data_IF_856039253883
#
_entry.id   IF_856039253883
#
_cell.length_a   1.000
_cell.length_b   1.000
_cell.length_c   1.000
_cell.angle_alpha   90.00
_cell.angle_beta   90.00
_cell.angle_gamma   90.00
#
_symmetry.space_group_name_H-M   'P 1'
#
loop_
_entity.id
_entity.type
_entity.pdbx_description
1 polymer ?
#
# COMPACT_ATOMS: atom_id res chain seq x y z
N UNK A 1 -10.62 -32.55 -47.78
CA UNK A 1 -11.19 -30.83 -47.16
C UNK A 1 -10.72 -31.01 -45.78
N UNK A 2 -9.94 -30.78 -45.20
CA UNK A 2 -9.43 -30.36 -43.58
C UNK A 2 -9.74 -29.19 -43.32
N UNK A 3 -10.19 -28.93 -42.59
CA UNK A 3 -9.64 -27.57 -42.62
C UNK A 3 -9.49 -27.33 -40.48
N UNK A 4 -8.13 -26.68 -40.83
CA UNK A 4 -7.30 -26.95 -39.40
C UNK A 4 -7.88 -25.27 -38.46
N UNK A 5 -8.50 -25.96 -37.60
CA UNK A 5 -8.65 -24.81 -36.81
C UNK A 5 -8.00 -23.97 -36.17
N UNK A 6 -8.32 -22.48 -36.11
CA UNK A 6 -7.00 -21.67 -35.46
C UNK A 6 -7.40 -21.76 -33.96
N UNK A 7 -6.33 -22.18 -32.99
CA UNK A 7 -6.45 -22.14 -31.74
C UNK A 7 -6.19 -20.89 -31.28
N UNK A 8 -6.54 -19.84 -30.78
CA UNK A 8 -6.65 -18.19 -30.33
C UNK A 8 -6.06 -18.88 -28.59
N UNK A 9 -4.39 -18.42 -29.03
CA UNK A 9 -4.01 -18.27 -27.34
C UNK A 9 -4.49 -16.93 -27.03
N UNK A 10 -5.21 -16.87 -26.11
CA UNK A 10 -5.62 -15.78 -24.90
C UNK A 10 -4.27 -15.83 -24.59
N UNK A 11 -3.54 -14.32 -25.25
CA UNK A 11 -2.41 -14.43 -24.02
C UNK A 11 -3.07 -13.37 -23.10
N UNK A 12 -2.67 -13.93 -21.75
CA UNK A 12 -3.05 -13.41 -20.51
C UNK A 12 -1.41 -12.21 -20.25
N UNK A 13 -2.41 -10.79 -20.43
CA UNK A 13 -0.97 -9.94 -20.39
C UNK A 13 -1.14 -9.85 -19.23
N UNK A 14 0.02 -9.75 -18.49
CA UNK A 14 1.10 -10.16 -17.37
C UNK A 14 0.68 -8.71 -16.91
N UNK A 15 -0.02 -8.11 -16.31
CA UNK A 15 0.05 -6.95 -15.75
C UNK A 15 0.94 -6.55 -14.66
N UNK A 16 1.39 -5.36 -14.53
CA UNK A 16 2.82 -5.42 -13.40
C UNK A 16 1.99 -4.74 -11.91
N UNK A 17 3.13 -5.23 -11.27
CA UNK A 17 2.57 -5.17 -9.77
C UNK A 17 2.11 -3.78 -9.53
N UNK A 18 1.02 -3.74 -8.40
CA UNK A 18 0.36 -2.35 -8.69
C UNK A 18 -0.39 -2.39 -7.33
N UNK A 19 -0.27 -1.61 -6.57
CA UNK A 19 -1.69 -1.25 -5.63
C UNK A 19 -1.51 0.30 -5.28
N UNK A 20 -3.00 0.61 -4.94
CA UNK A 20 -3.93 1.72 -5.71
C UNK A 20 -4.84 1.90 -4.95
N UNK A 21 -5.60 3.47 -4.29
CA UNK A 21 -7.00 3.10 -3.50
C UNK A 21 -6.86 4.91 -3.03
N UNK A 22 -8.50 4.63 -2.09
CA UNK A 22 -8.65 6.02 -1.55
C UNK A 22 -9.20 5.43 -0.30
N UNK A 23 -9.10 6.34 0.90
CA UNK A 23 -9.64 6.10 1.74
C UNK A 23 -10.55 7.34 2.97
N UNK A 24 -11.00 6.97 3.41
CA UNK A 24 -11.50 8.00 4.69
C UNK A 24 -10.81 6.90 6.13
N UNK A 25 -9.93 7.68 7.02
CA UNK A 25 -9.85 7.47 8.09
C UNK A 25 -9.97 7.93 9.57
N UNK A 26 -10.63 7.68 10.68
CA UNK A 26 -10.84 8.29 11.86
C UNK A 26 -9.69 7.86 12.38
N UNK A 27 -8.81 9.01 12.84
CA UNK A 27 -7.41 9.35 13.90
C UNK A 27 -7.90 9.97 14.88
N UNK A 28 -7.65 9.90 16.30
CA UNK A 28 -7.73 11.14 17.24
C UNK A 28 -8.62 11.91 16.95
N UNK A 29 -10.30 10.92 16.98
CA UNK A 29 -11.26 11.37 16.57
C UNK A 29 -11.36 12.25 15.39
N UNK A 30 -10.70 13.03 14.56
CA UNK A 30 -10.57 13.70 13.33
C UNK A 30 -10.44 12.85 11.76
N UNK A 31 -11.68 13.47 11.24
CA UNK A 31 -11.31 12.76 9.70
C UNK A 31 -10.37 12.94 8.43
N UNK A 32 -9.56 11.70 8.56
CA UNK A 32 -8.52 12.14 7.08
C UNK A 32 -8.50 11.60 6.06
N UNK A 33 -8.80 11.93 4.72
CA UNK A 33 -8.86 11.21 3.27
C UNK A 33 -7.26 11.15 2.68
N UNK A 34 -6.93 9.81 2.46
CA UNK A 34 -6.15 9.43 1.49
C UNK A 34 -6.25 9.42 0.39
N UNK A 35 -5.24 9.52 -0.37
CA UNK A 35 -5.57 8.44 -1.96
C UNK A 35 -4.14 8.24 -2.67
N UNK A 36 -4.11 6.94 -2.72
CA UNK A 36 -2.49 6.79 -3.95
C UNK A 36 -2.50 5.91 -4.69
N UNK A 37 -1.70 5.38 -6.00
CA UNK A 37 -1.58 4.78 -6.49
C UNK A 37 -0.05 4.53 -6.81
N UNK A 38 0.42 3.52 -6.87
CA UNK A 38 1.64 2.52 -7.36
C UNK A 38 1.54 1.70 -8.35
N UNK A 39 2.82 1.72 -9.10
CA UNK A 39 3.01 0.51 -9.49
C UNK A 39 4.52 0.40 -9.75
N UNK A 40 4.84 -1.05 -10.12
CA UNK A 40 6.54 -1.73 -10.05
C UNK A 40 6.57 -1.84 -11.55
N UNK A 41 7.34 -1.01 -12.16
CA UNK A 41 7.68 -1.49 -13.98
C UNK A 41 8.49 -2.91 -14.20
N UNK A 42 8.27 -3.13 -15.17
CA UNK A 42 8.85 -4.38 -15.87
C UNK A 42 11.01 -4.43 -15.44
N UNK A 43 11.19 -2.86 -15.51
CA UNK A 43 12.31 -3.04 -15.00
C UNK A 43 12.81 -3.00 -13.71
N UNK A 44 12.00 -3.08 -12.65
CA UNK A 44 11.91 -3.32 -11.63
C UNK A 44 11.92 -1.91 -10.79
N UNK A 45 11.84 -0.69 -11.64
CA UNK A 45 11.70 0.44 -10.75
C UNK A 45 10.26 0.52 -10.16
N UNK A 46 9.68 1.68 -9.82
CA UNK A 46 8.32 1.70 -8.85
C UNK A 46 8.12 3.47 -9.36
N UNK A 47 6.95 3.58 -9.58
CA UNK A 47 6.36 5.52 -9.59
C UNK A 47 5.31 5.12 -8.70
N UNK A 48 4.94 6.00 -7.85
CA UNK A 48 3.72 6.33 -7.77
C UNK A 48 3.57 7.50 -6.80
N UNK A 49 2.34 7.70 -5.99
CA UNK A 49 2.18 9.30 -5.03
C UNK A 49 1.01 8.33 -3.96
N UNK A 50 1.01 9.16 -3.51
CA UNK A 50 0.17 9.36 -2.15
C UNK A 50 -0.23 10.98 -1.65
N UNK A 51 -1.19 11.40 -1.58
CA UNK A 51 -1.98 12.17 -1.28
C UNK A 51 -2.80 11.81 0.24
N UNK A 52 -2.48 13.02 1.29
CA UNK A 52 -2.79 13.25 2.35
C UNK A 52 -3.33 14.32 2.99
N UNK A 53 -4.90 14.53 3.22
CA UNK A 53 -5.29 15.66 3.85
C UNK A 53 -5.77 15.16 5.21
N UNK A 54 -5.32 16.19 6.15
CA UNK A 54 -5.75 16.07 7.06
C UNK A 54 -6.19 17.22 8.11
N UNK A 55 -7.75 17.54 7.59
CA UNK A 55 -8.26 18.92 8.00
C UNK A 55 -8.04 19.47 9.41
N UNK A 56 -8.23 19.12 10.29
CA UNK A 56 -7.85 19.46 11.65
C UNK A 56 -6.53 19.88 11.74
N UNK A 57 -5.58 19.51 11.14
CA UNK A 57 -4.25 20.32 11.11
C UNK A 57 -3.97 21.36 10.04
N UNK A 58 -4.73 20.98 9.16
CA UNK A 58 -4.74 22.18 8.25
C UNK A 58 -3.51 21.30 7.07
N UNK A 59 -3.32 20.47 6.98
CA UNK A 59 -2.10 19.19 6.21
C UNK A 59 -2.89 18.73 5.28
N UNK A 60 -2.05 19.38 3.90
CA UNK A 60 -2.04 18.36 2.91
C UNK A 60 -1.30 18.45 2.43
N UNK A 61 -0.40 16.81 1.96
CA UNK A 61 0.92 16.20 1.53
C UNK A 61 0.29 15.79 0.19
N UNK A 62 1.20 15.73 -0.46
CA UNK A 62 1.72 15.00 -1.80
C UNK A 62 3.05 14.25 -1.71
N UNK A 63 2.83 13.32 -2.09
CA UNK A 63 4.63 12.20 -1.62
C UNK A 63 4.57 11.45 -2.50
N UNK A 64 5.66 11.45 -3.61
CA UNK A 64 6.30 10.76 -4.65
C UNK A 64 5.97 9.12 -3.93
N UNK A 65 6.21 8.45 -5.04
CA UNK A 65 6.60 6.78 -4.35
C UNK A 65 7.12 5.97 -4.97
N UNK A 66 8.65 5.75 -4.86
CA UNK A 66 9.42 5.06 -5.14
C UNK A 66 9.97 3.62 -4.44
N UNK A 67 9.14 3.41 -3.82
CA UNK A 67 9.16 1.73 -3.50
C UNK A 67 7.87 1.16 -3.13
N UNK A 68 7.46 -0.10 -3.59
CA UNK A 68 6.28 -0.75 -3.45
C UNK A 68 7.00 -2.16 -2.90
N UNK A 69 6.15 -2.78 -1.84
CA UNK A 69 6.93 -4.06 -1.42
C UNK A 69 5.56 -4.67 -0.83
N UNK A 70 5.58 -6.21 -1.63
CA UNK A 70 4.27 -6.89 -0.74
C UNK A 70 4.55 -7.65 0.02
N UNK A 71 4.18 -7.81 1.42
CA UNK A 71 4.26 -8.78 2.44
C UNK A 71 3.45 -10.38 2.36
N UNK A 72 4.13 -11.20 3.09
CA UNK A 72 3.74 -12.61 3.13
C UNK A 72 4.69 -13.66 3.02
N UNK A 73 4.35 -14.15 4.51
CA UNK A 73 5.15 -15.12 4.78
C UNK A 73 4.00 -16.62 5.09
N UNK A 74 4.67 -18.19 4.77
CA UNK A 74 3.64 -18.85 4.47
C UNK A 74 2.16 -19.13 5.44
N UNK A 75 1.45 -18.84 5.62
CA UNK A 75 0.19 -19.89 5.29
C UNK A 75 -0.99 -20.25 5.08
N UNK A 76 -0.92 -21.22 4.36
CA UNK A 76 -2.05 -21.60 3.31
C UNK A 76 -3.49 -21.24 4.20
N UNK A 77 -4.66 -20.98 3.00
CA UNK A 77 -6.03 -21.27 3.10
C UNK A 77 -6.50 -19.58 3.75
N UNK A 78 -6.41 -18.86 2.97
CA UNK A 78 -6.99 -17.81 2.67
C UNK A 78 -6.65 -16.70 1.67
N UNK A 79 -6.62 -17.23 0.34
CA UNK A 79 -6.06 -15.62 -0.53
C UNK A 79 -5.62 -14.08 -0.12
N UNK A 80 -4.54 -13.35 0.02
CA UNK A 80 -4.92 -12.20 0.32
C UNK A 80 -4.28 -11.87 1.80
N UNK A 81 -2.86 -11.77 2.21
CA UNK A 81 -2.29 -11.02 3.19
C UNK A 81 -1.67 -9.65 2.47
N UNK A 82 -2.25 -8.74 1.56
CA UNK A 82 -1.89 -8.23 0.66
C UNK A 82 -1.18 -6.55 1.67
N UNK A 83 -0.08 -7.00 1.99
CA UNK A 83 0.72 -5.86 3.01
C UNK A 83 1.20 -4.80 2.08
N UNK A 84 1.32 -3.43 2.04
CA UNK A 84 2.35 -2.67 1.81
C UNK A 84 3.66 -1.95 1.90
N UNK A 85 4.18 -1.75 1.88
CA UNK A 85 5.35 -0.84 2.67
C UNK A 85 5.70 0.41 1.35
N UNK A 86 5.28 1.67 1.18
CA UNK A 86 5.26 2.91 0.35
C UNK A 86 6.41 3.83 1.02
N UNK A 87 7.35 4.05 -0.06
CA UNK A 87 8.28 5.22 0.39
C UNK A 87 8.68 6.80 -0.21
N UNK A 88 9.46 7.96 -0.27
CA UNK A 88 9.00 9.26 0.05
C UNK A 88 9.44 9.80 -0.90
N UNK A 89 8.25 10.73 -1.12
CA UNK A 89 8.13 11.94 -1.36
C UNK A 89 8.50 13.19 -0.67
N UNK A 90 8.54 14.24 -1.10
CA UNK A 90 9.22 15.44 -0.39
C UNK A 90 7.85 16.23 0.84
N UNK A 91 8.26 15.76 2.07
CA UNK A 91 7.55 16.44 2.93
C UNK A 91 7.56 18.03 3.14
N UNK A 92 6.36 18.47 3.89
CA UNK A 92 6.92 19.66 4.94
C UNK A 92 8.20 19.98 5.15
N UNK A 93 9.18 19.18 5.54
CA UNK A 93 10.61 19.05 5.59
C UNK A 93 11.23 17.86 4.65
N UNK A 94 11.98 18.75 3.79
CA UNK A 94 12.90 18.35 2.77
C UNK A 94 13.92 17.16 3.18
N UNK A 95 14.08 16.18 2.64
CA UNK A 95 15.18 15.01 3.35
C UNK A 95 14.38 14.19 4.23
N UNK A 96 12.92 13.98 4.60
CA UNK A 96 12.47 13.12 5.55
C UNK A 96 11.87 12.03 4.34
N UNK A 97 11.90 11.02 5.51
CA UNK A 97 11.15 9.34 4.60
C UNK A 97 9.44 9.31 4.73
N UNK A 98 8.64 9.01 4.25
CA UNK A 98 7.51 8.11 5.07
C UNK A 98 7.35 6.39 4.52
N UNK A 99 6.56 6.44 5.15
CA UNK A 99 6.25 4.86 5.46
C UNK A 99 4.76 4.41 5.84
N UNK A 100 4.25 4.05 5.12
CA UNK A 100 2.97 3.23 5.38
C UNK A 100 2.65 1.96 4.17
N UNK A 101 1.60 1.71 5.03
CA UNK A 101 1.43 -0.07 4.03
C UNK A 101 -0.61 0.32 4.48
N UNK A 102 -1.04 -0.72 3.43
CA UNK A 102 -2.13 -0.68 3.26
C UNK A 102 -2.56 -2.10 3.30
N UNK A 103 -4.08 -2.95 3.59
CA UNK A 103 -4.12 -3.83 3.41
C UNK A 103 -5.94 -4.12 2.22
N UNK A 104 -5.91 -4.57 1.40
CA UNK A 104 -6.89 -4.88 0.86
C UNK A 104 -7.65 -6.33 1.20
N UNK A 105 -8.92 -6.00 1.49
CA UNK A 105 -9.51 -7.31 2.30
C UNK A 105 -11.06 -7.47 1.35
N UNK A 106 -10.73 -7.39 0.04
CA UNK A 106 -11.46 -7.74 -0.83
C UNK A 106 -12.99 -7.30 -1.03
N UNK A 107 -13.63 -7.02 -2.01
CA UNK A 107 -14.63 -6.37 -2.66
C UNK A 107 -16.35 -6.42 -2.34
N UNK A 108 -17.00 -5.83 -1.82
CA UNK A 108 -18.59 -6.23 -2.08
C UNK A 108 -18.81 -6.53 -0.96
N UNK A 109 -19.91 -6.94 -1.05
CA UNK A 109 -21.43 -7.62 0.45
C UNK A 109 -20.63 -8.10 1.69
N UNK A 110 -20.04 -8.07 2.53
CA UNK A 110 -19.98 -8.66 3.81
C UNK A 110 -18.06 -9.06 3.70
N UNK A 111 -17.22 -8.07 2.66
CA UNK A 111 -16.13 -7.82 2.83
C UNK A 111 -15.51 -6.87 4.18
N UNK A 112 -14.36 -7.43 4.96
CA UNK A 112 -14.18 -6.85 6.18
C UNK A 112 -13.60 -4.99 5.39
N UNK A 113 -13.67 -3.92 6.04
CA UNK A 113 -13.18 -3.02 5.47
C UNK A 113 -11.30 -3.19 4.84
N UNK A 114 -11.25 -2.65 4.06
CA UNK A 114 -9.68 -1.77 3.54
C UNK A 114 -9.19 -1.59 4.86
N UNK A 115 -7.66 -1.85 5.12
CA UNK A 115 -6.99 -1.26 6.36
C UNK A 115 -5.76 -0.45 5.68
N UNK A 116 -5.29 0.39 6.41
CA UNK A 116 -4.20 1.22 6.19
C UNK A 116 -3.69 1.58 7.56
N UNK A 117 -2.54 1.77 8.40
CA UNK A 117 -1.09 2.52 8.75
C UNK A 117 -1.88 4.29 9.06
N UNK A 118 -1.20 4.90 9.58
CA UNK A 118 -1.29 6.25 9.26
C UNK A 118 -0.02 6.51 8.36
N UNK A 119 0.47 7.42 7.78
CA UNK A 119 1.69 7.86 7.06
C UNK A 119 2.40 8.92 7.63
N UNK A 120 3.22 8.48 8.82
CA UNK A 120 4.03 9.44 9.45
C UNK A 120 5.42 9.80 8.74
N UNK A 121 6.27 10.94 8.97
CA UNK A 121 7.26 10.90 8.33
C UNK A 121 8.20 10.73 9.12
N UNK A 122 9.76 10.05 8.99
CA UNK A 122 10.71 9.62 9.70
C UNK A 122 12.11 10.44 9.25
N UNK A 123 13.01 10.46 10.13
CA UNK A 123 14.45 11.18 9.96
C UNK A 123 15.19 10.15 9.56
N UNK A 124 16.19 10.29 7.83
CA UNK A 124 17.20 9.71 7.54
C UNK A 124 18.20 9.43 8.29
N UNK A 125 18.88 7.99 7.90
CA UNK A 125 18.45 6.87 7.21
C UNK A 125 17.48 6.19 7.56
N UNK A 126 16.44 5.99 6.61
CA UNK A 126 15.32 5.27 6.38
C UNK A 126 15.17 4.91 5.07
N UNK A 127 14.77 3.25 4.76
CA UNK A 127 14.45 2.91 3.66
C UNK A 127 13.23 1.72 3.60
N UNK A 128 12.62 1.46 2.59
CA UNK A 128 11.11 0.34 2.26
C UNK A 128 11.48 -0.83 2.98
N UNK A 129 13.01 -1.23 2.96
CA UNK A 129 13.28 -2.75 2.88
C UNK A 129 13.45 -2.48 4.42
N UNK A 130 13.58 -2.04 5.53
CA UNK A 130 13.49 -1.74 6.79
C UNK A 130 12.43 -1.84 7.40
N UNK A 131 11.31 -2.49 6.75
CA UNK A 131 10.11 -2.41 7.30
C UNK A 131 9.59 -3.56 6.70
N UNK A 132 8.54 -4.27 8.02
CA UNK A 132 8.08 -5.23 7.80
C UNK A 132 6.73 -5.45 8.01
N UNK A 133 5.86 -5.86 7.57
CA UNK A 133 4.17 -6.57 8.49
C UNK A 133 4.74 -7.63 9.50
N UNK A 134 3.95 -7.71 10.95
CA UNK A 134 3.67 -8.86 11.52
C UNK A 134 2.47 -9.01 12.11
N UNK A 135 1.81 -9.71 11.44
CA UNK A 135 0.11 -9.63 11.51
C UNK A 135 -0.35 -7.96 11.31
N UNK A 136 -0.95 -7.50 11.65
CA UNK A 136 -1.77 -6.24 11.84
C UNK A 136 -0.39 -4.87 11.74
N UNK A 137 0.25 -5.36 12.19
CA UNK A 137 1.48 -4.14 12.98
C UNK A 137 2.44 -4.13 11.99
N UNK A 138 2.61 -3.13 11.18
CA UNK A 138 3.55 -2.61 10.31
C UNK A 138 5.13 -2.51 11.73
N UNK A 139 6.66 -2.68 11.58
CA UNK A 139 7.23 -2.89 12.14
C UNK A 139 9.16 -2.65 11.58
N UNK A 140 9.77 -2.58 12.52
CA UNK A 140 11.26 -2.33 11.91
C UNK A 140 11.61 -3.77 11.53
N UNK A 141 12.58 -3.99 10.32
CA UNK A 141 13.03 -5.42 10.23
C UNK A 141 14.27 -5.73 11.44
N UNK A 142 14.79 -4.73 11.42
CA UNK A 142 15.72 -4.81 12.74
C UNK A 142 15.69 -4.72 14.31
N UNK A 143 14.37 -4.57 14.31
CA UNK A 143 13.96 -4.63 15.34
C UNK A 143 12.20 -5.06 15.78
N UNK A 144 11.86 -6.32 15.52
CA UNK A 144 10.53 -6.58 14.99
C UNK A 144 10.02 -6.02 16.61
N UNK A 145 10.29 -6.75 17.49
CA UNK A 145 9.94 -5.96 18.66
C UNK A 145 8.96 -4.59 18.57
N UNK A 146 9.48 -3.49 17.69
CA UNK A 146 9.19 -1.67 18.45
C UNK A 146 8.24 -1.81 16.92
N UNK A 147 6.76 -2.02 17.11
CA UNK A 147 5.92 -1.79 16.37
C UNK A 147 5.84 0.08 16.11
N UNK A 148 5.58 -0.24 14.95
CA UNK A 148 5.93 1.65 14.23
C UNK A 148 4.52 2.07 14.11
N UNK A 149 3.69 1.44 13.32
CA UNK A 149 1.96 1.46 13.44
C UNK A 149 0.80 0.19 13.21
N UNK A 150 0.04 0.51 12.99
CA UNK A 150 -1.16 -0.69 13.13
C UNK A 150 -2.30 -0.69 12.04
N UNK A 151 -2.40 -1.10 11.72
CA UNK A 151 -3.58 -1.17 10.24
C UNK A 151 -4.89 -0.86 10.97
N UNK A 152 -4.89 0.49 10.25
CA UNK A 152 -6.68 0.78 11.18
C UNK A 152 -7.61 0.70 9.32
N UNK A 153 -8.50 0.25 10.07
CA UNK A 153 -9.93 0.00 8.92
C UNK A 153 -10.31 1.44 8.47
N UNK A 154 -10.56 1.67 7.17
CA UNK A 154 -10.85 2.94 6.70
C UNK A 154 -12.59 2.65 6.78
N UNK A 155 -12.79 4.19 6.96
CA UNK A 155 -14.40 3.87 7.43
C UNK A 155 -15.22 4.40 5.95
N UNK A 156 -14.50 4.61 5.05
CA UNK A 156 -15.16 3.94 3.57
C UNK A 156 -13.91 4.66 2.68
N UNK A 157 -14.43 4.33 1.42
CA UNK A 157 -12.94 4.28 0.06
C UNK A 157 -12.83 2.60 0.15
N UNK A 158 -12.08 2.16 -1.29
CA UNK A 158 -11.57 0.97 -1.13
C UNK A 158 -9.80 1.00 -1.57
N UNK A 159 -9.40 -0.28 -1.06
CA UNK A 159 -7.93 -0.33 -1.71
C UNK A 159 -7.86 -1.51 -2.52
N UNK A 160 -6.95 -1.59 -4.03
CA UNK A 160 -6.74 -2.71 -4.65
C UNK A 160 -5.12 -2.70 -4.57
N UNK A 161 -5.09 -4.37 -4.18
CA UNK A 161 -3.60 -4.94 -4.05
C UNK A 161 -3.28 -6.12 -5.35
N UNK A 162 -2.80 -5.89 -6.38
CA UNK A 162 -2.06 -7.13 -7.34
C UNK A 162 -0.50 -6.94 -7.59
N UNK A 163 -0.35 -8.22 -6.47
CA UNK A 163 1.42 -8.59 -6.79
C UNK A 163 1.73 -9.11 -8.28
#
# INVERSE_FOLDING_TARGET
>A
MTVAGLMASVATGASNPFAGGHGNLISGGELRTFSFNTVRHADGTVSGHVQVKNRALGVHAHIEVDCLKFGGGQSSHSWRDNHEVVEPGTHRTPGRISVFGVEDNGEGKGSSADRITTIPDYAPPKSCNEFTFVGDTLRQLANPSVVVRALTPITAGNIQVRP
#
